data_IF_855975667720
#
_entry.id   IF_855975667720
#
_cell.length_a   1.000
_cell.length_b   1.000
_cell.length_c   1.000
_cell.angle_alpha   90.00
_cell.angle_beta   90.00
_cell.angle_gamma   90.00
#
_symmetry.space_group_name_H-M   'P 1'
#
loop_
_entity.id
_entity.type
_entity.pdbx_description
1 polymer ?
#
# COMPACT_ATOMS: atom_id res chain seq x y z
N UNK A 1 -29.39 -10.02 -20.93
CA UNK A 1 -30.56 -8.92 -20.64
C UNK A 1 -29.89 -7.86 -19.97
N UNK A 2 -30.07 -6.47 -20.51
CA UNK A 2 -29.41 -5.48 -20.16
C UNK A 2 -30.09 -4.93 -18.73
N UNK A 3 -29.46 -4.99 -17.87
CA UNK A 3 -29.94 -4.11 -16.21
C UNK A 3 -31.01 -3.20 -16.72
N UNK A 4 -31.92 -2.38 -15.09
CA UNK A 4 -31.79 -1.39 -15.58
C UNK A 4 -30.75 -0.19 -15.11
N UNK A 5 -30.23 -0.31 -14.22
CA UNK A 5 -28.79 0.59 -14.25
C UNK A 5 -28.09 0.84 -15.65
N UNK A 6 -27.85 -0.72 -16.86
CA UNK A 6 -26.79 -0.64 -17.59
C UNK A 6 -27.63 0.29 -18.99
N UNK A 7 -29.25 0.39 -18.66
CA UNK A 7 -30.03 1.37 -19.51
C UNK A 7 -29.48 2.70 -19.17
N UNK A 8 -29.85 3.02 -18.20
CA UNK A 8 -29.56 4.58 -17.05
C UNK A 8 -28.28 5.01 -17.34
N UNK A 9 -27.27 4.24 -17.58
CA UNK A 9 -25.43 4.77 -18.20
C UNK A 9 -25.65 4.88 -19.80
N UNK A 10 -26.65 3.78 -20.58
CA UNK A 10 -26.57 4.10 -21.84
C UNK A 10 -27.10 5.72 -22.29
N UNK A 11 -28.28 6.10 -21.62
CA UNK A 11 -28.54 7.49 -21.70
C UNK A 11 -27.97 8.46 -21.55
N UNK A 12 -26.63 8.41 -20.52
CA UNK A 12 -25.59 9.14 -20.45
C UNK A 12 -24.43 9.57 -21.25
N UNK A 13 -24.40 8.54 -22.16
CA UNK A 13 -23.55 8.93 -23.62
C UNK A 13 -24.57 9.78 -25.03
N UNK A 14 -25.53 9.70 -24.64
CA UNK A 14 -26.61 10.78 -25.76
C UNK A 14 -25.87 11.72 -25.52
N UNK A 15 -25.48 12.68 -26.53
CA UNK A 15 -24.28 13.18 -27.01
C UNK A 15 -23.14 13.51 -26.70
N UNK A 16 -22.03 12.62 -26.85
CA UNK A 16 -20.88 12.36 -27.09
C UNK A 16 -20.33 13.04 -28.56
N UNK A 17 -20.24 14.18 -28.59
CA UNK A 17 -19.43 14.39 -29.83
C UNK A 17 -17.90 14.52 -29.66
N UNK A 18 -17.24 14.19 -28.81
CA UNK A 18 -16.22 13.67 -28.51
C UNK A 18 -15.37 12.53 -28.73
N UNK A 19 -16.40 11.56 -28.47
CA UNK A 19 -15.99 9.68 -28.40
C UNK A 19 -15.54 9.51 -27.06
N UNK A 20 -15.64 10.41 -25.75
CA UNK A 20 -14.72 10.19 -24.48
C UNK A 20 -15.89 9.49 -23.79
N UNK A 21 -16.70 9.55 -23.90
CA UNK A 21 -18.12 8.75 -22.90
C UNK A 21 -17.96 7.47 -23.62
N UNK A 22 -18.38 7.20 -24.52
CA UNK A 22 -18.49 6.11 -25.40
C UNK A 22 -16.93 5.11 -25.25
N UNK A 23 -15.84 5.93 -25.27
CA UNK A 23 -14.45 4.93 -24.52
C UNK A 23 -14.14 4.98 -23.26
N UNK A 24 -15.06 5.62 -22.00
CA UNK A 24 -14.72 5.31 -21.05
C UNK A 24 -15.81 4.62 -20.25
N UNK A 25 -16.89 4.57 -21.15
CA UNK A 25 -18.05 3.20 -20.64
C UNK A 25 -17.75 2.25 -21.27
N UNK A 26 -17.06 1.83 -22.20
CA UNK A 26 -16.10 0.67 -22.60
C UNK A 26 -15.23 0.23 -21.80
N UNK A 27 -14.02 1.23 -21.19
CA UNK A 27 -13.25 0.76 -20.23
C UNK A 27 -13.56 0.40 -18.86
N UNK A 28 -14.43 1.20 -18.26
CA UNK A 28 -15.41 1.07 -17.08
C UNK A 28 -16.30 -0.53 -17.17
N UNK A 29 -16.83 -0.76 -18.36
CA UNK A 29 -17.10 -2.22 -18.40
C UNK A 29 -16.21 -3.07 -18.56
N UNK A 30 -14.83 -2.91 -19.02
CA UNK A 30 -13.60 -3.57 -18.97
C UNK A 30 -13.29 -4.19 -17.57
N UNK A 31 -13.34 -2.99 -16.84
CA UNK A 31 -12.84 -3.23 -15.30
C UNK A 31 -13.71 -3.25 -14.38
N UNK A 32 -14.84 -2.96 -14.85
CA UNK A 32 -16.34 -3.50 -13.55
C UNK A 32 -16.91 -4.44 -13.40
N UNK A 33 -16.34 -5.27 -14.86
CA UNK A 33 -17.29 -6.46 -15.43
C UNK A 33 -19.13 -6.36 -14.94
N UNK A 34 -19.62 -7.62 -14.67
CA UNK A 34 -20.79 -7.34 -13.80
C UNK A 34 -21.40 -6.81 -13.20
N UNK A 35 -20.86 -5.55 -12.30
CA UNK A 35 -20.71 -4.99 -11.41
C UNK A 35 -20.46 -2.95 -12.09
N UNK A 36 -19.99 -2.94 -13.03
CA UNK A 36 -19.16 -2.00 -13.77
C UNK A 36 -20.53 -0.85 -13.26
N UNK A 37 -21.82 -1.11 -13.68
CA UNK A 37 -22.68 0.51 -13.45
C UNK A 37 -22.92 0.85 -12.06
N UNK A 38 -23.40 0.45 -11.19
CA UNK A 38 -23.27 0.58 -9.61
C UNK A 38 -22.94 1.79 -9.32
N UNK A 39 -21.51 1.77 -9.83
CA UNK A 39 -20.83 3.27 -8.98
C UNK A 39 -21.42 4.24 -9.76
N UNK A 40 -21.71 4.52 -10.56
CA UNK A 40 -21.81 5.48 -11.69
C UNK A 40 -23.27 6.05 -11.42
N UNK A 41 -24.32 4.65 -11.41
CA UNK A 41 -25.98 5.02 -11.48
C UNK A 41 -25.98 5.77 -9.86
N UNK A 42 -25.17 4.98 -8.67
CA UNK A 42 -25.30 5.77 -7.44
C UNK A 42 -24.82 7.79 -7.67
N UNK A 43 -23.94 7.64 -8.39
CA UNK A 43 -23.18 9.07 -8.73
C UNK A 43 -24.46 9.60 -9.49
N UNK A 44 -24.53 9.18 -10.23
CA UNK A 44 -26.07 10.09 -11.45
C UNK A 44 -27.26 10.81 -10.50
N UNK A 45 -27.30 9.55 -9.43
CA UNK A 45 -28.48 9.78 -8.70
C UNK A 45 -28.35 11.30 -8.04
N UNK A 46 -26.88 11.63 -7.35
CA UNK A 46 -26.72 12.38 -6.89
C UNK A 46 -26.13 14.14 -7.60
N UNK A 47 -25.33 13.55 -8.96
CA UNK A 47 -25.18 14.62 -9.92
C UNK A 47 -24.91 13.77 -11.22
N UNK A 48 -25.71 13.91 -12.15
CA UNK A 48 -25.92 13.79 -13.40
C UNK A 48 -24.56 13.83 -15.18
N UNK A 49 -24.02 15.15 -14.13
CA UNK A 49 -22.73 15.88 -14.79
C UNK A 49 -21.68 15.20 -14.22
N UNK A 50 -21.58 14.93 -12.88
CA UNK A 50 -19.94 14.16 -11.99
C UNK A 50 -20.46 12.85 -12.62
N UNK A 51 -21.38 11.96 -12.67
CA UNK A 51 -21.26 10.69 -13.65
C UNK A 51 -20.69 11.00 -15.02
N UNK A 52 -21.08 11.99 -15.91
CA UNK A 52 -20.46 11.88 -17.22
C UNK A 52 -19.55 12.22 -17.15
N UNK A 53 -18.72 12.98 -16.39
CA UNK A 53 -17.26 13.38 -16.04
C UNK A 53 -16.81 12.50 -15.37
N UNK A 54 -17.09 11.60 -14.74
CA UNK A 54 -16.36 10.34 -14.37
C UNK A 54 -16.19 9.51 -15.01
N UNK A 55 -17.30 9.15 -16.70
CA UNK A 55 -16.80 8.17 -17.24
C UNK A 55 -15.75 8.93 -18.33
N UNK A 56 -15.82 10.21 -18.76
CA UNK A 56 -15.57 10.96 -20.16
C UNK A 56 -14.37 10.99 -19.41
N UNK A 57 -13.65 12.14 -18.32
CA UNK A 57 -12.39 11.95 -18.19
C UNK A 57 -10.88 10.91 -17.27
N UNK A 58 -11.67 10.17 -16.23
CA UNK A 58 -11.13 8.73 -15.54
C UNK A 58 -10.71 7.55 -16.72
N UNK A 59 -12.33 7.59 -17.06
CA UNK A 59 -11.93 5.67 -17.81
C UNK A 59 -11.76 6.21 -19.90
N UNK A 60 -12.73 7.82 -19.88
CA UNK A 60 -12.26 7.54 -21.13
C UNK A 60 -11.32 8.55 -21.75
N UNK A 61 -10.83 9.47 -21.09
CA UNK A 61 -9.55 10.48 -21.69
C UNK A 61 -8.39 9.92 -20.72
N UNK A 62 -8.08 9.39 -19.43
CA UNK A 62 -7.28 8.92 -18.99
C UNK A 62 -6.47 7.26 -19.11
N UNK A 63 -7.80 6.59 -18.31
CA UNK A 63 -7.55 4.96 -18.67
C UNK A 63 -7.79 4.39 -19.81
N UNK A 64 -8.68 5.02 -20.95
CA UNK A 64 -8.33 4.56 -22.28
C UNK A 64 -7.20 4.98 -23.21
N UNK A 65 -6.16 5.69 -22.69
CA UNK A 65 -5.36 6.23 -23.59
C UNK A 65 -4.08 4.88 -23.40
N UNK A 66 -3.44 5.30 -25.33
CA UNK A 66 -1.94 4.59 -25.52
C UNK A 66 -1.07 4.09 -24.69
N UNK A 67 -0.26 3.32 -24.48
CA UNK A 67 0.96 3.27 -23.91
C UNK A 67 0.66 2.11 -23.01
N UNK A 68 0.56 2.07 -21.55
CA UNK A 68 0.18 1.31 -20.31
C UNK A 68 -0.59 0.37 -21.11
N UNK A 69 -0.86 -0.78 -20.55
CA UNK A 69 -1.78 -1.98 -20.84
C UNK A 69 -2.78 -1.67 -19.49
N UNK A 70 -4.01 -2.15 -19.93
CA UNK A 70 -5.31 -1.92 -18.52
C UNK A 70 -4.94 -2.56 -17.37
N UNK A 71 -3.92 -3.80 -17.67
CA UNK A 71 -3.30 -4.42 -15.89
C UNK A 71 -2.58 -3.71 -15.38
N UNK A 72 -1.77 -2.81 -15.82
CA UNK A 72 -0.93 -2.41 -15.84
C UNK A 72 -1.55 -1.11 -15.27
N UNK A 73 -2.45 -0.54 -16.09
CA UNK A 73 -3.39 0.57 -15.08
C UNK A 73 -3.93 0.36 -13.45
N UNK A 74 -4.44 -0.96 -14.00
CA UNK A 74 -4.80 -1.32 -12.82
C UNK A 74 -4.05 -1.29 -11.50
N UNK A 75 -2.86 -2.14 -11.90
CA UNK A 75 -1.84 -2.06 -10.70
C UNK A 75 -1.37 -0.88 -10.03
N UNK A 76 -1.15 0.32 -11.19
CA UNK A 76 -1.35 1.99 -10.55
C UNK A 76 -2.12 2.08 -9.74
N UNK A 77 -3.45 1.92 -10.16
CA UNK A 77 -4.36 2.21 -9.34
C UNK A 77 -4.67 1.90 -8.30
N UNK A 78 -4.40 0.47 -8.17
CA UNK A 78 -4.63 -0.10 -6.46
C UNK A 78 -3.20 0.36 -5.65
N UNK A 79 -2.28 0.74 -6.18
CA UNK A 79 -1.08 0.98 -5.77
C UNK A 79 -1.57 2.56 -5.00
N UNK A 80 -1.86 3.24 -5.58
CA UNK A 80 -2.70 4.33 -5.22
C UNK A 80 -3.69 4.50 -4.85
N UNK A 81 -4.26 3.33 -4.60
CA UNK A 81 -5.23 3.39 -3.54
C UNK A 81 -5.28 2.60 -1.74
N UNK A 82 -4.08 1.86 -1.86
CA UNK A 82 -3.47 1.40 -0.99
C UNK A 82 -2.96 2.12 -0.39
N UNK A 83 -1.73 3.40 -0.83
CA UNK A 83 -1.28 4.86 -0.29
C UNK A 83 -2.33 5.91 0.42
N UNK A 84 -3.30 6.07 -0.20
CA UNK A 84 -4.87 6.90 -0.10
C UNK A 84 -5.13 6.09 1.24
N UNK A 85 -5.31 4.96 1.24
CA UNK A 85 -5.89 4.35 2.54
C UNK A 85 -6.99 4.61 3.59
N UNK A 86 -8.36 5.34 2.44
CA UNK A 86 -9.39 5.45 2.89
C UNK A 86 -10.24 5.53 2.00
N UNK A 87 -10.09 4.97 0.85
CA UNK A 87 -10.97 4.78 -0.48
C UNK A 87 -11.53 2.73 -0.78
N UNK A 88 -11.30 2.54 0.46
CA UNK A 88 -11.48 0.94 0.41
C UNK A 88 -12.36 0.36 -0.69
N UNK A 89 -13.61 0.45 -0.62
CA UNK A 89 -14.75 0.41 -1.40
C UNK A 89 -13.96 0.79 -3.44
N UNK A 90 -13.09 1.28 -3.45
CA UNK A 90 -12.45 1.95 -4.71
C UNK A 90 -10.91 0.77 -5.09
N UNK A 91 -10.72 0.41 -3.85
CA UNK A 91 -9.83 -0.45 -3.67
C UNK A 91 -10.54 -2.46 -3.85
N UNK A 92 -11.29 -2.31 -3.28
CA UNK A 92 -12.06 -3.36 -3.86
C UNK A 92 -12.15 -3.52 -5.40
N UNK A 93 -13.29 -2.15 -5.82
CA UNK A 93 -13.36 -1.95 -7.19
C UNK A 93 -12.21 -2.63 -8.38
N UNK A 94 -10.79 -1.56 -7.90
CA UNK A 94 -9.76 -1.78 -8.90
C UNK A 94 -8.77 -3.08 -9.01
N UNK A 95 -8.96 -3.71 -7.92
CA UNK A 95 -8.39 -4.96 -7.61
C UNK A 95 -9.48 -6.45 -7.91
N UNK A 96 -10.82 -6.00 -7.89
CA UNK A 96 -11.67 -7.14 -8.85
C UNK A 96 -11.81 -6.39 -10.57
N UNK A 97 -11.10 -5.14 -10.87
CA UNK A 97 -11.00 -5.01 -11.94
C UNK A 97 -9.55 -5.18 -12.51
N UNK A 98 -8.75 -5.22 -11.67
CA UNK A 98 -7.32 -6.00 -12.13
C UNK A 98 -7.63 -7.72 -12.73
N UNK A 99 -8.14 -8.27 -11.88
CA UNK A 99 -8.75 -9.49 -12.44
C UNK A 99 -9.47 -9.84 -13.10
N UNK A 100 -10.37 -9.01 -13.96
CA UNK A 100 -11.08 -8.54 -14.93
C UNK A 100 -10.06 -7.97 -16.05
N UNK A 101 -9.59 -7.88 -16.08
CA UNK A 101 -8.37 -6.96 -17.26
C UNK A 101 -6.87 -8.39 -17.44
N UNK A 102 -6.67 -9.26 -17.31
CA UNK A 102 -6.27 -10.47 -17.23
C UNK A 102 -4.79 -10.31 -15.59
N UNK A 103 -5.39 -9.49 -14.96
CA UNK A 103 -4.29 -10.04 -13.77
C UNK A 103 -4.94 -11.04 -13.02
N UNK A 104 -3.67 -11.62 -11.98
CA UNK A 104 -3.58 -12.76 -10.97
C UNK A 104 -3.81 -12.44 -9.76
N UNK A 105 -3.93 -13.41 -9.05
CA UNK A 105 -3.26 -13.14 -7.26
C UNK A 105 -1.73 -12.86 -6.73
N UNK A 106 -1.19 -13.65 -8.09
CA UNK A 106 0.34 -13.08 -8.05
C UNK A 106 0.46 -11.39 -8.01
N UNK A 107 -0.64 -11.11 -8.25
CA UNK A 107 -0.26 -9.30 -8.55
C UNK A 107 -0.78 -8.79 -7.66
N UNK A 108 -2.04 -9.14 -7.22
CA UNK A 108 -2.39 -8.83 -6.03
C UNK A 108 -1.49 -9.22 -4.51
N UNK A 109 -1.46 -10.37 -4.70
CA UNK A 109 0.07 -10.60 -3.07
C UNK A 109 1.27 -9.66 -3.73
N UNK A 110 1.59 -9.12 -4.94
CA UNK A 110 2.95 -8.38 -4.71
C UNK A 110 2.49 -7.49 -4.14
N UNK A 111 1.08 -6.47 -4.53
CA UNK A 111 0.78 -5.36 -4.44
C UNK A 111 0.83 -5.11 -2.95
N UNK A 112 0.18 -6.19 -2.13
CA UNK A 112 0.50 -6.26 -0.84
C UNK A 112 1.74 -6.31 0.31
N UNK A 113 2.63 -7.24 -0.88
CA UNK A 113 3.89 -7.18 -0.44
C UNK A 113 4.92 -5.47 -0.80
N UNK A 114 4.59 -5.05 -1.99
CA UNK A 114 5.18 -3.83 -2.43
C UNK A 114 4.63 -2.71 -0.77
N UNK A 115 3.15 -2.64 -0.75
CA UNK A 115 2.76 -1.57 0.58
C UNK A 115 3.04 -2.01 1.37
N UNK A 116 3.53 -3.37 1.98
CA UNK A 116 3.91 -3.25 3.51
C UNK A 116 5.66 -2.87 3.53
N UNK A 117 6.19 -3.07 1.90
CA UNK A 117 7.71 -2.33 2.22
C UNK A 117 7.77 -0.56 2.09
N UNK A 118 6.46 -0.32 1.00
CA UNK A 118 6.91 0.88 1.05
C UNK A 118 6.00 2.26 1.81
N UNK A 119 4.80 1.86 1.95
CA UNK A 119 3.45 2.38 3.42
C UNK A 119 3.83 1.64 4.26
N UNK A 120 4.64 0.55 4.95
CA UNK A 120 4.34 0.11 6.32
C UNK A 120 3.25 -1.09 6.03
N UNK A 121 3.63 -1.78 6.80
CA UNK A 121 2.45 -3.52 7.01
C UNK A 121 1.28 -2.77 7.65
N UNK A 122 0.91 -1.77 8.23
CA UNK A 122 -0.45 -1.39 8.43
C UNK A 122 -1.51 -1.36 7.07
N UNK A 123 -0.48 -0.87 5.64
CA UNK A 123 -1.50 -0.32 4.74
C UNK A 123 -1.91 -2.08 3.84
N UNK A 124 -0.81 -2.75 3.89
CA UNK A 124 -0.99 -4.27 3.77
C UNK A 124 -1.98 -4.90 4.30
N UNK A 125 -2.09 -4.98 5.78
CA UNK A 125 -2.95 -5.80 6.99
C UNK A 125 -4.22 -5.57 6.59
N UNK A 126 -4.48 -3.95 6.47
CA UNK A 126 -5.92 -3.54 6.11
C UNK A 126 -6.62 -3.67 4.55
N UNK A 127 -5.54 -4.05 3.59
CA UNK A 127 -6.40 -4.53 2.60
C UNK A 127 -6.36 -5.75 2.13
N UNK A 128 -5.89 -7.14 2.90
CA UNK A 128 -5.95 -8.36 3.20
C UNK A 128 -7.79 -8.63 3.07
N UNK A 129 -8.65 -8.61 3.99
CA UNK A 129 -10.01 -8.58 3.82
C UNK A 129 -10.18 -8.34 2.53
N UNK A 130 -10.07 -7.45 1.58
CA UNK A 130 -10.47 -6.92 0.63
C UNK A 130 -9.65 -8.03 -1.09
N UNK A 131 -8.95 -7.84 -0.28
CA UNK A 131 -7.77 -9.10 -1.74
C UNK A 131 -8.89 -10.19 -1.16
N UNK A 132 -8.91 -10.79 0.02
CA UNK A 132 -9.92 -11.91 0.06
C UNK A 132 -11.03 -12.16 -0.14
N UNK A 133 -11.73 -11.23 -0.23
CA UNK A 133 -13.27 -11.20 -0.80
C UNK A 133 -13.17 -11.18 -2.42
N UNK A 134 -12.08 -10.54 -3.07
CA UNK A 134 -11.77 -10.03 -4.13
C UNK A 134 -11.72 -11.53 -4.99
N UNK A 135 -10.30 -12.58 -4.08
CA UNK A 135 -10.15 -13.46 -4.49
C UNK A 135 -11.20 -14.54 -4.44
N UNK A 136 -11.93 -14.62 -3.55
CA UNK A 136 -13.15 -15.13 -3.19
C UNK A 136 -14.09 -15.52 -4.02
N UNK A 137 -14.37 -14.14 -4.66
CA UNK A 137 -15.51 -13.34 -5.55
C UNK A 137 -15.34 -13.94 -7.23
N UNK A 138 -13.64 -14.20 -7.36
CA UNK A 138 -13.21 -14.72 -8.57
C UNK A 138 -13.15 -16.56 -8.59
N UNK A 139 -13.53 -16.98 -7.55
CA UNK A 139 -12.88 -18.42 -7.18
C UNK A 139 -11.61 -18.86 -7.41
N UNK A 140 -10.68 -17.86 -7.02
CA UNK A 140 -9.12 -18.01 -6.76
C UNK A 140 -8.42 -18.60 -5.86
N UNK A 141 -8.19 -19.81 -5.83
CA UNK A 141 -7.31 -20.21 -4.23
C UNK A 141 -6.09 -20.25 -5.00
N UNK A 142 -4.99 -20.02 -3.60
CA UNK A 142 -3.74 -20.06 -3.80
C UNK A 142 -3.50 -21.37 -4.51
N UNK A 143 -2.15 -21.14 -5.46
CA UNK A 143 -1.94 -22.09 -6.25
C UNK A 143 -0.51 -22.46 -5.26
N UNK A 144 -0.18 -23.63 -4.81
CA UNK A 144 0.78 -23.91 -3.85
C UNK A 144 2.30 -23.94 -5.28
N UNK A 145 2.81 -23.03 -5.15
CA UNK A 145 3.86 -22.76 -6.60
C UNK A 145 5.12 -22.07 -5.30
N UNK A 146 6.37 -23.07 -5.71
CA UNK A 146 7.77 -22.31 -5.02
C UNK A 146 8.13 -21.37 -5.44
N UNK A 147 8.05 -20.62 -4.69
CA UNK A 147 8.27 -18.83 -4.06
C UNK A 147 10.01 -18.49 -4.90
N UNK A 148 10.38 -18.93 -6.08
CA UNK A 148 11.73 -18.23 -6.15
C UNK A 148 11.97 -16.89 -5.91
N UNK A 149 12.73 -16.12 -4.80
CA UNK A 149 12.87 -14.67 -5.11
C UNK A 149 13.61 -14.39 -6.41
N UNK A 150 12.91 -12.68 -6.78
CA UNK A 150 13.17 -12.31 -7.87
C UNK A 150 14.58 -11.57 -7.36
N UNK A 151 15.86 -11.11 -8.23
CA UNK A 151 16.72 -10.48 -8.42
C UNK A 151 15.93 -9.07 -8.15
N UNK A 152 16.41 -8.68 -6.81
CA UNK A 152 15.59 -6.49 -6.80
C UNK A 152 16.63 -5.86 -7.43
N UNK A 153 16.72 -5.41 -8.66
CA UNK A 153 17.66 -4.59 -8.84
C UNK A 153 17.47 -2.98 -7.80
N UNK A 154 18.67 -2.73 -7.47
CA UNK A 154 18.80 -1.31 -6.11
C UNK A 154 19.82 -0.85 -6.83
N UNK A 155 19.39 0.53 -6.43
CA UNK A 155 20.67 1.65 -6.57
C UNK A 155 21.59 1.56 -5.25
N UNK A 156 23.00 1.31 -5.70
CA UNK A 156 24.37 1.85 -5.04
C UNK A 156 24.29 3.15 -4.79
N UNK A 157 23.77 3.77 -3.77
CA UNK A 157 24.23 5.14 -3.01
C UNK A 157 25.08 4.55 -1.82
N UNK A 158 26.58 4.65 -1.81
CA UNK A 158 27.61 4.10 -1.26
C UNK A 158 27.74 5.15 -0.34
N UNK A 159 27.59 6.66 -0.81
CA UNK A 159 27.64 7.77 0.27
C UNK A 159 26.16 7.95 1.26
N UNK A 160 24.99 7.67 1.01
CA UNK A 160 23.76 7.43 1.78
C UNK A 160 23.91 6.29 2.59
N UNK A 161 24.76 5.59 1.85
CA UNK A 161 24.58 3.97 2.52
C UNK A 161 25.52 3.86 3.92
N UNK A 162 26.92 4.49 3.19
CA UNK A 162 27.73 5.04 4.90
C UNK A 162 27.32 5.46 5.74
N UNK A 163 26.84 6.62 5.37
CA UNK A 163 25.91 7.86 6.14
C UNK A 163 24.83 6.90 7.45
N UNK A 164 24.30 5.70 6.36
CA UNK A 164 23.44 5.47 7.68
C UNK A 164 23.45 4.14 8.79
N UNK A 165 24.81 3.43 7.89
CA UNK A 165 25.81 2.58 8.81
C UNK A 165 26.36 3.23 9.65
N UNK A 166 26.98 4.14 9.85
CA UNK A 166 27.96 4.84 11.01
C UNK A 166 26.25 5.57 12.36
N UNK A 167 24.94 5.23 11.59
CA UNK A 167 23.83 5.88 12.70
C UNK A 167 23.31 4.48 13.38
N UNK A 168 23.16 3.51 12.52
CA UNK A 168 22.45 2.47 12.73
C UNK A 168 22.67 1.21 11.31
N UNK A 169 23.61 0.07 12.18
CA UNK A 169 23.92 -0.92 11.52
C UNK A 169 23.20 -1.76 10.93
N UNK A 170 21.97 -1.88 12.09
CA UNK A 170 20.97 -2.62 11.84
C UNK A 170 19.49 -2.11 11.14
N UNK A 171 19.46 -1.17 11.05
CA UNK A 171 18.26 -0.24 10.05
C UNK A 171 19.06 -0.57 9.21
N UNK A 172 20.10 -0.24 8.13
CA UNK A 172 21.03 -0.65 7.19
C UNK A 172 20.86 -2.01 6.50
N UNK A 173 20.87 -2.86 7.74
CA UNK A 173 21.09 -4.62 7.41
C UNK A 173 19.60 -5.36 7.42
N UNK A 174 18.42 -3.89 7.74
CA UNK A 174 16.89 -4.45 7.77
C UNK A 174 16.36 -3.71 6.37
N UNK A 175 16.98 -2.82 5.69
CA UNK A 175 16.70 -1.95 4.44
C UNK A 175 17.38 -3.16 3.12
N UNK A 176 18.43 -3.81 3.58
CA UNK A 176 19.07 -5.11 2.26
C UNK A 176 17.92 -6.04 2.72
N UNK A 177 18.23 -6.95 4.15
CA UNK A 177 17.61 -8.40 4.51
C UNK A 177 16.01 -8.34 4.01
N UNK A 178 14.88 -6.81 4.61
CA UNK A 178 13.65 -7.11 4.95
C UNK A 178 12.88 -6.87 3.61
N UNK A 179 13.43 -5.24 3.36
CA UNK A 179 12.94 -4.11 2.44
C UNK A 179 13.08 -4.35 0.78
N UNK A 180 14.65 -5.13 0.72
CA UNK A 180 14.94 -5.49 -0.56
C UNK A 180 14.90 -6.64 -0.97
N UNK A 181 15.22 -7.51 0.26
CA UNK A 181 14.86 -9.03 -0.01
C UNK A 181 13.49 -10.07 0.17
N UNK A 182 13.52 -9.82 1.45
CA UNK A 182 11.96 -10.03 1.97
C UNK A 182 10.60 -9.49 1.72
N UNK A 183 10.56 -8.48 1.19
CA UNK A 183 9.21 -7.68 1.11
C UNK A 183 9.84 -7.30 -1.02
N UNK A 184 10.46 -6.36 -1.50
CA UNK A 184 10.35 -6.50 -3.15
C UNK A 184 10.71 -7.90 -3.82
N UNK A 185 11.66 -8.43 -3.13
CA UNK A 185 12.09 -9.55 -3.72
C UNK A 185 11.16 -10.91 -3.94
N UNK A 186 10.03 -10.75 -2.80
CA UNK A 186 8.59 -11.54 -3.25
C UNK A 186 7.60 -11.44 -4.07
N UNK A 187 7.74 -9.81 -4.54
CA UNK A 187 6.85 -9.33 -5.67
C UNK A 187 6.76 -10.18 -6.96
N UNK A 188 6.18 -10.41 -7.35
CA UNK A 188 6.23 -11.15 -8.54
C UNK A 188 5.97 -10.46 -9.94
N UNK A 189 6.20 -8.96 -9.73
CA UNK A 189 5.78 -7.69 -10.83
C UNK A 189 7.31 -7.57 -11.12
N UNK A 190 7.48 -7.58 -12.58
CA UNK A 190 8.90 -7.41 -13.22
C UNK A 190 9.05 -5.92 -12.76
N UNK A 191 10.47 -5.43 -12.99
CA UNK A 191 11.51 -4.58 -12.52
C UNK A 191 10.59 -3.25 -13.16
N UNK A 192 10.25 -3.20 -13.94
CA UNK A 192 9.71 -1.82 -14.83
C UNK A 192 8.56 -1.41 -14.04
N UNK A 193 7.61 -2.69 -14.01
CA UNK A 193 6.21 -2.42 -12.92
C UNK A 193 6.16 -2.32 -11.48
N UNK A 194 6.98 -2.74 -10.80
CA UNK A 194 7.15 -3.09 -9.55
C UNK A 194 7.47 -1.51 -8.86
N UNK A 195 8.74 -0.86 -10.03
CA UNK A 195 8.93 0.10 -9.54
C UNK A 195 8.02 1.50 -9.94
N UNK A 196 7.53 1.25 -10.85
CA UNK A 196 6.27 1.94 -10.65
C UNK A 196 4.83 2.28 -10.06
N UNK A 197 4.59 0.69 -9.74
CA UNK A 197 3.98 0.76 -8.71
C UNK A 197 4.49 1.69 -7.32
N UNK A 198 5.77 1.17 -6.87
CA UNK A 198 6.40 1.91 -5.67
C UNK A 198 6.21 3.47 -5.57
N UNK A 199 6.31 3.95 -7.25
CA UNK A 199 6.31 5.58 -7.41
C UNK A 199 5.12 6.11 -7.30
N UNK A 200 4.15 5.03 -7.43
CA UNK A 200 2.87 5.19 -7.34
C UNK A 200 2.30 5.77 -6.35
N UNK A 201 2.50 4.86 -5.04
CA UNK A 201 2.49 4.98 -3.94
C UNK A 201 2.98 6.44 -2.94
N UNK A 202 4.34 6.52 -3.61
CA UNK A 202 5.45 7.33 -2.93
C UNK A 202 4.90 8.66 -3.31
N UNK A 203 4.35 8.66 -5.01
CA UNK A 203 3.56 10.01 -5.51
C UNK A 203 2.26 10.24 -4.47
N UNK A 204 1.33 9.42 -4.21
CA UNK A 204 0.32 9.68 -3.30
C UNK A 204 0.72 10.73 -1.66
N UNK A 205 1.32 10.00 -1.38
CA UNK A 205 1.56 10.28 -0.71
C UNK A 205 2.64 11.80 -0.04
N UNK A 206 3.10 12.05 -1.17
CA UNK A 206 3.75 13.67 -1.45
C UNK A 206 4.78 13.63 -0.09
N UNK A 207 5.14 12.95 0.46
CA UNK A 207 5.94 12.79 1.89
C UNK A 207 7.34 12.51 1.95
N UNK A 208 7.72 12.05 0.79
CA UNK A 208 9.27 11.22 0.64
C UNK A 208 9.79 11.43 -0.87
N UNK A 209 10.54 12.75 -1.39
CA UNK A 209 10.36 12.68 -2.56
C UNK A 209 12.06 12.37 -3.06
N UNK A 210 12.70 12.12 -1.96
CA UNK A 210 14.05 11.05 -2.33
C UNK A 210 13.87 9.59 -2.42
N UNK A 211 12.89 9.29 -1.57
CA UNK A 211 12.27 7.62 -2.06
C UNK A 211 11.36 7.77 -3.84
N UNK A 212 10.82 8.78 -4.06
CA UNK A 212 10.26 8.60 -5.24
C UNK A 212 11.08 8.80 -6.26
N UNK A 213 12.09 9.81 -6.27
CA UNK A 213 12.98 9.79 -7.10
C UNK A 213 13.55 8.65 -7.66
N UNK A 214 14.20 8.20 -6.26
CA UNK A 214 14.67 6.74 -6.50
C UNK A 214 13.88 5.26 -6.95
N UNK A 215 12.71 5.15 -6.92
CA UNK A 215 11.84 4.54 -7.44
C UNK A 215 11.56 4.66 -9.26
N UNK A 216 11.68 5.97 -9.40
CA UNK A 216 11.60 6.69 -10.76
C UNK A 216 12.71 6.21 -11.57
N UNK A 217 13.86 6.09 -10.79
CA UNK A 217 15.46 6.25 -11.35
C UNK A 217 15.22 4.68 -11.85
N UNK A 218 14.99 3.81 -10.65
CA UNK A 218 14.80 2.71 -10.77
C UNK A 218 13.82 1.47 -11.93
N UNK A 219 12.95 2.54 -12.38
CA UNK A 219 11.86 2.16 -12.87
C UNK A 219 12.48 2.19 -14.50
N UNK A 220 13.03 3.57 -14.73
CA UNK A 220 13.70 3.64 -15.82
C UNK A 220 14.56 2.59 -16.06
N UNK A 221 15.79 2.64 -15.41
CA UNK A 221 17.09 0.92 -15.18
C UNK A 221 16.57 0.15 -16.12
N UNK A 222 14.83 0.00 -15.40
CA UNK A 222 14.15 -1.42 -15.50
C UNK A 222 13.27 -1.64 -16.95
N UNK A 223 13.53 -0.79 -17.80
CA UNK A 223 12.87 -0.53 -19.05
C UNK A 223 12.11 0.20 -19.11
N UNK A 224 11.61 0.93 -18.09
CA UNK A 224 10.20 1.80 -18.49
C UNK A 224 10.83 3.07 -19.31
N UNK A 225 9.73 3.31 -20.07
CA UNK A 225 10.20 4.85 -20.60
C UNK A 225 9.89 5.92 -20.14
N UNK A 226 9.90 7.26 -20.58
CA UNK A 226 10.16 8.41 -19.75
C UNK A 226 8.68 8.57 -20.06
N UNK A 227 7.92 7.62 -21.37
CA UNK A 227 6.18 7.94 -21.35
C UNK A 227 5.57 7.25 -20.59
N UNK A 228 6.08 6.26 -20.44
CA UNK A 228 5.83 5.48 -18.95
C UNK A 228 5.30 6.07 -17.75
N UNK A 229 6.21 7.03 -17.39
CA UNK A 229 6.52 7.43 -16.29
C UNK A 229 5.35 8.97 -16.18
N UNK A 230 5.40 9.49 -17.62
CA UNK A 230 4.60 10.21 -17.59
C UNK A 230 2.95 9.62 -17.42
N UNK A 231 2.98 8.69 -18.06
CA UNK A 231 1.32 8.02 -17.78
C UNK A 231 0.78 7.95 -16.07
N UNK A 232 2.09 7.72 -15.65
CA UNK A 232 1.96 7.43 -14.06
C UNK A 232 1.50 8.81 -13.55
N UNK A 233 1.83 9.38 -13.87
CA UNK A 233 1.66 11.31 -13.35
C UNK A 233 0.92 11.25 -13.31
N UNK A 234 0.01 10.95 -15.27
CA UNK A 234 -1.31 11.80 -15.62
C UNK A 234 -2.46 10.77 -14.23
N UNK A 235 -2.14 9.68 -14.24
CA UNK A 235 -2.88 8.58 -13.68
C UNK A 235 -3.02 9.18 -12.17
N UNK A 236 -1.80 9.48 -11.32
CA UNK A 236 -1.80 10.28 -9.91
C UNK A 236 -2.83 11.37 -9.95
N UNK A 237 -2.73 11.99 -11.30
CA UNK A 237 -3.94 13.10 -11.06
C UNK A 237 -5.43 12.95 -10.47
N UNK A 238 -5.91 11.81 -11.32
CA UNK A 238 -7.20 11.61 -11.49
C UNK A 238 -7.22 10.51 -9.71
N UNK A 239 -6.79 9.71 -9.29
CA UNK A 239 -6.35 9.05 -8.34
C UNK A 239 -6.00 9.60 -7.16
N UNK A 240 -4.95 10.68 -6.63
CA UNK A 240 -4.51 11.36 -5.83
C UNK A 240 -4.72 13.18 -5.78
N UNK A 241 -5.02 13.28 -6.95
CA UNK A 241 -5.19 14.82 -7.28
C UNK A 241 -4.20 15.38 -7.77
N UNK A 242 -4.09 16.61 -8.56
CA UNK A 242 -3.61 17.52 -9.47
C UNK A 242 -2.21 17.46 -8.61
N UNK A 243 -2.46 18.06 -7.07
CA UNK A 243 -0.92 18.64 -6.58
C UNK A 243 -0.40 17.39 -5.90
N UNK A 244 -0.83 16.50 -6.03
CA UNK A 244 0.22 15.40 -5.63
C UNK A 244 0.63 14.66 -7.30
N UNK A 245 0.21 15.18 -8.44
CA UNK A 245 0.36 15.04 -9.83
C UNK A 245 2.06 16.11 -9.69
N UNK A 246 1.70 17.35 -9.79
CA UNK A 246 2.53 18.37 -9.72
C UNK A 246 3.95 18.26 -8.80
N UNK A 247 3.18 17.69 -7.39
CA UNK A 247 4.40 17.56 -6.63
C UNK A 247 5.68 16.64 -7.38
N UNK A 248 4.85 14.92 -7.74
CA UNK A 248 5.74 14.28 -8.19
C UNK A 248 6.63 14.23 -9.76
N UNK A 249 5.78 15.41 -10.74
CA UNK A 249 6.42 15.70 -11.73
C UNK A 249 7.52 16.49 -11.50
N UNK A 250 7.71 17.50 -10.50
CA UNK A 250 8.74 18.04 -9.99
C UNK A 250 9.63 17.42 -9.71
N UNK A 251 9.90 15.98 -9.03
CA UNK A 251 10.72 15.02 -8.95
C UNK A 251 11.40 14.44 -10.09
N UNK A 252 9.89 13.97 -10.97
CA UNK A 252 10.65 13.41 -12.08
C UNK A 252 11.57 14.42 -13.43
N UNK A 253 11.50 15.66 -13.24
CA UNK A 253 11.79 16.53 -13.75
C UNK A 253 13.80 17.10 -13.71
N UNK A 254 13.55 16.42 -12.31
CA UNK A 254 15.17 16.45 -11.33
C UNK A 254 15.50 14.91 -12.35
N UNK A 255 14.89 13.39 -12.34
CA UNK A 255 15.39 12.56 -12.67
C UNK A 255 15.92 12.64 -14.17
N UNK A 256 15.50 13.87 -14.77
CA UNK A 256 15.35 13.66 -16.59
C UNK A 256 16.90 14.84 -16.67
N UNK A 257 16.80 15.40 -15.45
CA UNK A 257 18.01 16.82 -15.83
C UNK A 257 19.41 15.65 -14.98
N UNK A 258 19.58 14.92 -15.00
CA UNK A 258 20.74 13.70 -14.66
C UNK A 258 20.49 12.21 -15.15
N UNK A 259 21.76 12.15 -15.78
CA UNK A 259 21.67 10.74 -16.31
C UNK A 259 21.61 9.49 -15.66
N UNK A 260 20.91 8.62 -16.16
CA UNK A 260 20.27 7.58 -15.50
C UNK A 260 21.92 6.88 -15.13
N UNK A 261 22.72 6.76 -14.29
CA UNK A 261 23.50 5.98 -14.18
C UNK A 261 23.70 4.73 -13.72
N UNK A 262 24.35 3.78 -14.68
CA UNK A 262 24.16 2.11 -13.96
C UNK A 262 23.89 1.89 -12.95
N UNK A 263 22.94 0.90 -12.51
CA UNK A 263 22.64 0.30 -11.00
C UNK A 263 23.91 -0.82 -10.90
N UNK A 264 24.71 -0.83 -10.27
CA UNK A 264 25.11 -2.20 -9.59
C UNK A 264 23.78 -2.58 -9.34
N UNK A 265 23.93 -4.28 -9.73
CA UNK A 265 23.52 -4.97 -9.39
C UNK A 265 24.21 -6.20 -8.64
N UNK A 266 24.02 -5.92 -7.13
CA UNK A 266 24.82 -6.95 -5.96
C UNK A 266 23.39 -7.94 -5.91
N UNK A 267 24.12 -9.13 -5.64
CA UNK A 267 23.18 -10.08 -5.12
C UNK A 267 22.57 -9.50 -3.79
N UNK A 268 21.34 -10.04 -3.81
CA UNK A 268 20.34 -9.61 -2.32
C UNK A 268 21.20 -11.16 -1.55
N UNK A 269 21.79 -10.39 0.14
CA UNK A 269 22.17 -11.31 0.77
C UNK A 269 21.65 -12.71 0.96
N UNK A 270 22.56 -13.73 0.64
CA UNK A 270 22.22 -15.12 0.29
C UNK A 270 22.48 -15.88 1.76
N UNK A 271 22.42 -15.04 2.91
CA UNK A 271 22.83 -15.60 4.39
C UNK A 271 21.37 -15.83 4.60
N UNK A 272 21.31 -17.39 4.77
CA UNK A 272 20.24 -17.84 5.01
C UNK A 272 20.03 -17.13 6.77
N UNK A 273 18.59 -16.43 6.97
CA UNK A 273 18.12 -16.27 7.93
C UNK A 273 17.84 -17.46 8.93
N UNK A 274 17.96 -17.78 10.22
CA UNK A 274 17.17 -18.84 10.74
C UNK A 274 15.62 -18.35 11.01
N UNK A 275 14.57 -17.99 9.46
CA UNK A 275 13.42 -17.79 9.85
C UNK A 275 12.50 -18.37 10.76
N UNK A 276 13.07 -19.38 11.61
CA UNK A 276 12.02 -20.12 12.47
C UNK A 276 12.62 -19.66 13.65
N UNK A 277 13.97 -19.38 13.75
CA UNK A 277 13.85 -18.60 15.46
C UNK A 277 13.51 -17.50 15.38
N UNK A 278 13.69 -16.57 14.34
CA UNK A 278 12.89 -15.23 14.44
C UNK A 278 11.64 -15.18 14.31
N UNK A 279 11.02 -16.41 13.76
CA UNK A 279 9.51 -16.27 14.20
C UNK A 279 9.21 -16.40 15.39
N UNK A 280 9.33 -17.63 16.08
CA UNK A 280 9.46 -18.24 17.72
C UNK A 280 9.69 -17.17 18.19
N UNK A 281 10.83 -16.07 17.80
CA UNK A 281 11.14 -15.29 18.78
C UNK A 281 10.04 -14.32 19.12
N UNK A 282 9.35 -13.54 17.87
CA UNK A 282 8.50 -12.96 17.42
C UNK A 282 7.06 -13.28 17.78
N UNK A 283 7.01 -14.88 18.14
CA UNK A 283 5.61 -15.26 18.53
C UNK A 283 5.30 -14.83 19.73
N UNK A 284 6.49 -15.31 20.66
CA UNK A 284 6.31 -15.12 22.28
C UNK A 284 6.65 -13.99 22.37
N UNK A 285 7.75 -12.77 21.67
CA UNK A 285 7.28 -11.33 22.11
C UNK A 285 5.78 -10.87 21.93
N UNK A 286 5.17 -11.69 21.18
CA UNK A 286 3.67 -10.71 20.65
C UNK A 286 3.04 -11.55 21.47
N UNK A 287 3.22 -12.90 21.90
CA UNK A 287 2.30 -13.10 23.14
C UNK A 287 1.99 -12.37 24.45
N UNK A 288 3.46 -12.47 24.69
CA UNK A 288 3.84 -11.51 25.69
C UNK A 288 2.62 -10.06 25.85
N UNK A 289 2.47 -9.23 24.65
CA UNK A 289 2.30 -8.37 24.83
C UNK A 289 0.53 -8.17 24.60
N UNK A 290 0.13 -9.48 23.48
CA UNK A 290 -1.48 -9.40 23.29
C UNK A 290 -2.15 -9.79 23.56
N UNK A 291 -2.27 -10.23 25.02
CA UNK A 291 -2.76 -11.24 25.89
C UNK A 291 -3.56 -12.68 25.37
N UNK A 292 -2.48 -13.13 24.43
CA UNK A 292 -2.73 -14.93 23.81
C UNK A 292 -3.50 -14.28 22.34
N UNK A 293 -3.67 -12.82 21.73
CA UNK A 293 -4.04 -13.21 20.11
C UNK A 293 -3.22 -13.16 19.15
N UNK A 294 -1.99 -13.52 19.50
CA UNK A 294 -0.80 -13.30 18.82
C UNK A 294 -0.95 -14.23 17.71
N UNK A 295 -1.70 -15.18 17.63
CA UNK A 295 -2.16 -16.08 16.19
C UNK A 295 -2.85 -15.71 15.26
N UNK A 296 -3.62 -14.60 15.69
CA UNK A 296 -4.57 -13.87 14.55
C UNK A 296 -3.99 -12.95 13.72
N UNK A 297 -2.92 -12.39 13.69
CA UNK A 297 -2.28 -11.90 13.01
C UNK A 297 -1.40 -12.82 11.84
N UNK A 298 -1.20 -13.96 12.04
CA UNK A 298 -0.84 -14.60 11.15
C UNK A 298 -2.06 -15.53 10.52
N UNK A 299 -3.18 -15.47 11.27
CA UNK A 299 -4.44 -16.11 10.75
C UNK A 299 -4.57 -14.96 9.34
N UNK A 300 -5.12 -14.10 9.96
CA UNK A 300 -5.35 -12.89 9.29
C UNK A 300 -4.94 -12.88 7.57
N UNK A 301 -3.61 -13.64 7.85
CA UNK A 301 -3.23 -13.69 5.88
C UNK A 301 -2.97 -15.19 5.30
N UNK A 302 -3.55 -16.00 6.12
CA UNK A 302 -3.20 -17.57 5.81
C UNK A 302 -3.51 -18.18 4.26
N UNK A 303 -4.82 -17.62 4.14
CA UNK A 303 -5.48 -18.27 2.62
C UNK A 303 -5.03 -17.15 1.16
N UNK A 304 -4.41 -15.53 1.41
CA UNK A 304 -3.94 -14.95 0.23
C UNK A 304 -2.42 -14.58 0.45
N UNK A 305 -1.74 -14.61 1.55
CA UNK A 305 -0.64 -13.99 2.09
C UNK A 305 0.41 -14.41 3.06
N UNK A 306 0.03 -16.10 3.00
CA UNK A 306 0.54 -16.32 4.50
C UNK A 306 2.21 -16.30 4.80
N UNK A 307 3.27 -16.13 3.95
CA UNK A 307 4.57 -15.49 4.30
C UNK A 307 4.71 -14.21 4.61
N UNK A 308 3.47 -13.11 4.01
CA UNK A 308 3.94 -12.37 4.77
C UNK A 308 3.17 -12.08 6.25
N UNK A 309 2.15 -12.79 6.64
CA UNK A 309 2.11 -12.62 7.67
C UNK A 309 3.08 -13.38 8.88
N UNK A 310 3.80 -14.07 8.53
CA UNK A 310 4.93 -14.70 9.20
C UNK A 310 6.05 -13.96 8.92
N UNK A 311 6.17 -13.35 7.81
CA UNK A 311 7.33 -12.23 8.01
C UNK A 311 6.61 -10.76 9.01
N UNK A 312 5.68 -10.27 9.47
CA UNK A 312 5.44 -9.85 9.93
C UNK A 312 5.23 -10.06 11.66
N UNK A 313 5.33 -11.78 12.31
CA UNK A 313 5.62 -11.79 13.41
C UNK A 313 7.38 -12.13 12.90
N UNK A 314 7.94 -11.98 12.43
CA UNK A 314 9.52 -13.09 12.42
C UNK A 314 10.01 -11.22 12.34
N UNK A 315 10.03 -10.23 11.41
CA UNK A 315 10.37 -9.15 11.18
C UNK A 315 9.66 -7.95 12.65
N UNK A 316 8.40 -7.72 12.60
CA UNK A 316 7.95 -6.35 13.34
C UNK A 316 8.27 -7.14 15.26
N UNK A 317 8.26 -8.01 15.34
CA UNK A 317 7.96 -8.77 17.22
C UNK A 317 9.67 -9.66 17.02
N UNK A 318 10.31 -10.60 16.04
CA UNK A 318 10.96 -10.94 15.97
C UNK A 318 12.16 -10.15 16.15
N UNK A 319 12.33 -9.09 15.09
CA UNK A 319 13.41 -8.49 14.93
C UNK A 319 13.69 -6.89 15.62
N UNK A 320 12.29 -6.41 15.42
CA UNK A 320 11.88 -4.92 16.41
C UNK A 320 11.48 -4.70 17.52
N UNK A 321 10.57 -5.48 18.30
CA UNK A 321 10.02 -5.32 19.66
C UNK A 321 10.62 -6.38 21.02
N UNK A 322 11.51 -7.03 19.90
CA UNK A 322 12.00 -8.10 21.28
C UNK A 322 13.31 -7.72 21.69
N UNK A 323 13.88 -6.45 21.04
CA UNK A 323 15.01 -5.85 21.32
C UNK A 323 15.43 -5.16 22.74
N UNK A 324 16.63 -5.40 23.14
CA UNK A 324 16.40 -5.18 24.80
C UNK A 324 16.59 -3.67 24.88
N UNK A 325 16.70 -2.55 24.31
CA UNK A 325 17.37 -0.98 24.39
C UNK A 325 16.26 -0.22 24.62
N UNK A 326 14.46 -0.87 24.48
CA UNK A 326 13.54 -0.46 25.09
C UNK A 326 12.94 -1.10 25.94
N UNK A 327 12.14 -0.89 27.26
CA UNK A 327 11.42 -1.98 27.62
C UNK A 327 10.24 -1.99 27.18
N UNK A 328 9.08 -3.31 27.09
CA UNK A 328 8.04 -3.09 26.54
C UNK A 328 6.80 -2.21 26.51
N UNK A 329 6.89 -1.52 27.67
CA UNK A 329 5.80 -0.61 28.49
C UNK A 329 5.88 0.91 27.32
N UNK A 330 7.74 1.48 27.46
CA UNK A 330 8.02 2.05 26.83
C UNK A 330 7.44 1.66 24.98
N UNK A 331 7.76 0.79 25.00
CA UNK A 331 7.89 0.18 23.25
C UNK A 331 6.77 0.56 22.73
N UNK A 332 5.38 0.03 23.67
CA UNK A 332 3.74 0.20 23.19
C UNK A 332 3.14 1.91 23.22
N UNK A 333 3.98 2.59 24.05
CA UNK A 333 3.75 3.67 24.17
C UNK A 333 4.26 4.49 23.57
N UNK A 334 5.02 4.53 23.08
CA UNK A 334 6.28 4.72 21.19
C UNK A 334 5.23 4.38 20.21
N UNK A 335 4.87 3.32 20.14
CA UNK A 335 4.29 2.72 19.06
C UNK A 335 2.56 3.62 18.65
N UNK A 336 1.88 3.93 20.26
CA UNK A 336 0.72 4.52 20.19
C UNK A 336 1.11 6.30 20.05
N UNK A 337 2.11 6.96 20.15
CA UNK A 337 2.95 8.18 19.58
C UNK A 337 2.76 8.31 18.44
N UNK A 338 2.93 7.40 17.73
CA UNK A 338 3.59 7.20 16.52
C UNK A 338 2.64 6.69 15.66
N UNK A 339 1.57 6.34 15.87
CA UNK A 339 0.85 5.79 14.76
C UNK A 339 -0.64 7.17 15.15
N UNK A 340 -0.78 8.21 16.28
CA UNK A 340 -1.50 8.89 16.86
C UNK A 340 -0.82 10.04 16.03
N UNK A 341 0.57 10.13 15.73
CA UNK A 341 1.42 11.19 14.62
C UNK A 341 1.03 10.68 13.31
N UNK A 342 0.45 9.58 12.83
CA UNK A 342 0.56 9.27 11.69
C UNK A 342 -0.74 9.83 11.45
N UNK A 343 -1.80 10.11 12.32
CA UNK A 343 -3.04 10.07 11.83
C UNK A 343 -3.94 9.80 10.52
N UNK A 344 -3.62 8.52 9.87
CA UNK A 344 -4.12 8.11 8.68
C UNK A 344 -4.98 7.04 8.96
N UNK A 345 -5.77 6.42 8.28
CA UNK A 345 -6.98 5.65 8.27
C UNK A 345 -6.66 4.25 8.62
N UNK A 346 -5.47 4.66 7.61
CA UNK A 346 -4.27 2.85 7.92
C UNK A 346 -3.95 2.40 9.67
N UNK A 347 -3.40 3.48 10.30
CA UNK A 347 -3.52 3.20 11.37
C UNK A 347 -3.96 3.22 12.60
N UNK A 348 -5.58 3.55 12.32
CA UNK A 348 -6.52 3.49 13.17
C UNK A 348 -6.62 1.85 13.80
N UNK A 349 -6.49 0.55 13.28
CA UNK A 349 -6.59 -0.84 13.72
C UNK A 349 -5.16 -0.91 14.77
N UNK A 350 -3.91 -0.62 13.85
CA UNK A 350 -3.10 -0.54 14.48
C UNK A 350 -2.58 -0.27 16.21
N UNK A 351 -3.52 1.28 16.10
CA UNK A 351 -3.37 2.31 16.99
C UNK A 351 -4.38 1.49 18.32
N UNK A 352 -5.15 0.91 18.16
CA UNK A 352 -6.12 0.07 18.65
C UNK A 352 -5.26 -1.10 19.39
N UNK A 353 -4.45 -1.92 18.17
CA UNK A 353 -3.87 -3.42 19.09
C UNK A 353 -2.76 -2.88 19.80
N UNK A 354 -1.90 -1.48 19.55
CA UNK A 354 -1.11 -1.32 20.71
C UNK A 354 -1.82 -0.69 22.07
N UNK A 355 -2.85 0.09 21.61
CA UNK A 355 -3.75 0.74 23.30
C UNK A 355 -4.14 -1.00 23.94
N UNK A 356 -4.46 -1.95 23.67
CA UNK A 356 -4.59 -3.35 24.05
C UNK A 356 -3.69 -3.73 24.92
N UNK A 357 -2.43 -3.63 23.43
CA UNK A 357 -0.88 -4.39 24.45
C UNK A 357 -0.75 -3.58 25.68
N UNK A 358 -0.63 -2.23 25.44
CA UNK A 358 -0.42 -1.77 26.73
C UNK A 358 -1.06 -2.18 27.59
N UNK A 359 -2.61 -1.95 27.94
CA UNK A 359 -3.46 -2.22 28.85
C UNK A 359 -2.87 -3.45 29.31
N UNK A 360 -2.58 -4.91 28.23
CA UNK A 360 -2.26 -6.16 28.71
C UNK A 360 -0.49 -5.97 29.45
N UNK A 361 0.15 -4.93 29.42
CA UNK A 361 1.16 -4.89 30.13
C UNK A 361 1.11 -4.22 31.28
N UNK A 362 0.00 -3.75 31.50
CA UNK A 362 -0.73 -3.46 33.10
C UNK A 362 -0.52 -1.74 32.99
N UNK A 363 -0.62 -1.15 31.88
CA UNK A 363 0.14 0.48 31.50
C UNK A 363 -1.65 1.28 32.22
N UNK A 364 -1.73 2.04 33.00
CA UNK A 364 -2.70 3.03 33.22
C UNK A 364 -3.25 3.96 32.24
N UNK A 365 -4.45 3.97 32.27
CA UNK A 365 -5.13 4.59 30.87
C UNK A 365 -4.97 5.88 31.00
N UNK A 366 -4.38 6.17 32.04
CA UNK A 366 -3.70 7.81 32.19
C UNK A 366 -2.83 8.16 31.45
N UNK A 367 -1.90 7.27 31.71
CA UNK A 367 -0.45 6.97 31.24
C UNK A 367 -0.51 6.76 29.39
N UNK A 368 -1.42 6.40 28.59
CA UNK A 368 -1.64 5.80 27.45
C UNK A 368 -1.89 7.57 27.18
N UNK A 369 -3.23 8.20 27.92
CA UNK A 369 -3.94 9.21 27.31
C UNK A 369 -2.63 10.13 27.34
N UNK A 370 -1.61 10.66 28.57
CA UNK A 370 -0.59 11.71 28.01
C UNK A 370 0.30 11.17 27.08
N UNK A 371 0.89 9.87 26.40
CA UNK A 371 1.21 9.60 25.16
C UNK A 371 0.59 9.95 24.35
N UNK A 372 -0.54 9.93 23.76
CA UNK A 372 -1.57 10.61 22.91
C UNK A 372 -1.94 11.74 23.20
N UNK A 373 -1.74 12.83 24.20
CA UNK A 373 -1.78 14.10 24.39
C UNK A 373 -0.32 14.83 23.89
N UNK A 374 0.56 14.24 24.47
CA UNK A 374 2.10 14.95 23.66
C UNK A 374 2.53 15.01 22.54
N UNK A 375 1.50 14.13 21.94
CA UNK A 375 1.78 13.80 20.46
C UNK A 375 0.91 15.68 19.58
N UNK A 376 0.07 16.31 20.66
CA UNK A 376 -0.87 17.48 20.05
C UNK A 376 0.37 18.36 19.26
N UNK A 377 1.21 18.81 19.89
CA UNK A 377 2.26 20.13 19.40
C UNK A 377 2.19 19.64 17.76
N UNK A 378 2.72 18.25 17.23
CA UNK A 378 2.86 18.03 16.09
C UNK A 378 1.76 17.41 15.37
N UNK A 379 1.11 16.90 15.58
CA UNK A 379 0.16 16.19 15.00
C UNK A 379 -1.31 16.91 14.94
N UNK A 380 -1.65 17.91 15.95
CA UNK A 380 -2.88 19.16 16.24
C UNK A 380 -4.24 18.56 16.80
N UNK A 381 -5.33 18.98 16.70
CA UNK A 381 -6.30 18.14 17.79
C UNK A 381 -7.16 17.12 16.70
N UNK A 382 -7.01 17.26 15.58
CA UNK A 382 -7.97 16.28 14.91
C UNK A 382 -7.66 15.03 14.83
N UNK A 383 -5.96 14.65 15.11
CA UNK A 383 -5.50 13.24 15.00
C UNK A 383 -5.66 13.08 16.70
N UNK A 384 -5.66 13.61 17.60
CA UNK A 384 -5.49 13.32 19.04
C UNK A 384 -7.29 13.20 19.40
N UNK A 385 -7.84 13.95 19.00
CA UNK A 385 -9.50 13.30 19.37
C UNK A 385 -10.00 12.15 18.62
N UNK A 386 -9.18 11.73 17.56
CA UNK A 386 -9.47 9.92 16.71
C UNK A 386 -8.96 9.44 17.45
N UNK A 387 -7.61 9.67 18.04
CA UNK A 387 -7.00 8.63 18.94
C UNK A 387 -7.17 8.16 20.32
N UNK A 388 -7.99 9.41 20.82
CA UNK A 388 -8.57 9.36 22.13
C UNK A 388 -9.70 8.42 22.15
N UNK A 389 -10.64 8.87 20.60
CA UNK A 389 -11.97 8.54 20.53
C UNK A 389 -11.74 6.74 20.71
N UNK A 390 -10.75 6.00 19.77
CA UNK A 390 -10.27 4.68 19.14
C UNK A 390 -9.25 4.10 21.15
N UNK A 391 -8.62 4.76 21.42
CA UNK A 391 -8.32 4.76 23.14
C UNK A 391 -9.74 4.21 23.84
N UNK A 392 -10.13 5.05 23.67
CA UNK A 392 -11.63 4.95 24.36
C UNK A 392 -12.56 3.70 24.40
N UNK A 393 -12.42 3.22 23.41
CA UNK A 393 -13.49 2.05 23.24
C UNK A 393 -12.68 0.66 23.62
N UNK A 394 -11.10 0.69 23.90
CA UNK A 394 -10.49 -0.20 24.62
C UNK A 394 -9.99 -0.19 26.16
N UNK A 395 -10.42 1.02 26.61
CA UNK A 395 -10.58 1.30 27.89
C UNK A 395 -11.78 1.02 28.60
N UNK A 396 -13.14 0.82 27.73
CA UNK A 396 -14.43 0.29 27.97
C UNK A 396 -14.90 -0.80 27.79
N UNK A 397 -13.57 -1.75 27.52
CA UNK A 397 -14.14 -3.58 27.47
C UNK A 397 -13.22 -4.15 28.70
N UNK A 398 -12.05 -3.31 29.47
CA UNK A 398 -11.84 -3.76 30.68
C UNK A 398 -12.64 -2.66 32.00
#
# INVERSE_FOLDING_TARGET
MCTDEESELASLVKDDSSGRLAAGLKVLKDIGGDGFAAPIAALANVSEDLARLTIAFPYGEVLARPGLELRERQIITASILLAHGSAQSQLGFHLNGLLNVGGSHDDIVSLLYLSAGVLGFPAAINAVPIARATLAQHNISRECGSETAQSAMHYSDQEGRAELEAVSPDFLKWKSQVFWHDLLGRCRLGGRLLHIAAAAMLATQAKHPQGLEHHLRLALASGATQSDIEELLIHVSVYAGFPSALTAATVFSKVLAEPIRAFDEQPLATESRDDTERFSRGAETLAATSGGSGSEVVDTFADVAPELGRLIVAHCYGDVFSRQGLDPVTRELTAIAALTGMATVTAERPLRVHVDAALNLGVDPERIIEAILNVLPYAGFPAIEKALNIARVSFNRR
#
